data_IF_904872308581
#
_entry.id   IF_904872308581
#
_cell.length_a   1.000
_cell.length_b   1.000
_cell.length_c   1.000
_cell.angle_alpha   90.00
_cell.angle_beta   90.00
_cell.angle_gamma   90.00
#
_symmetry.space_group_name_H-M   'P 1'
#
loop_
_entity.id
_entity.type
_entity.pdbx_description
1 polymer ?
#
# COMPACT_ATOMS: atom_id res chain seq x y z
N UNK A 1 37.90 43.58 -57.96
CA UNK A 1 37.22 44.53 -57.48
C UNK A 1 36.58 43.65 -55.82
N UNK A 2 37.59 43.73 -55.04
CA UNK A 2 37.66 44.76 -53.89
C UNK A 2 36.63 44.23 -52.97
N UNK A 3 36.84 43.68 -51.89
CA UNK A 3 37.76 44.29 -50.66
C UNK A 3 36.89 43.64 -49.52
N UNK A 4 37.63 43.18 -48.74
CA UNK A 4 37.87 42.98 -47.33
C UNK A 4 37.18 43.49 -46.05
N UNK A 5 37.15 43.50 -44.95
CA UNK A 5 37.85 42.86 -43.81
C UNK A 5 37.54 42.23 -42.61
N UNK A 6 38.30 41.34 -42.13
CA UNK A 6 38.50 41.32 -41.16
C UNK A 6 37.26 41.41 -39.57
N UNK A 7 37.42 40.06 -39.01
CA UNK A 7 38.02 40.09 -37.80
C UNK A 7 37.08 38.85 -36.59
N UNK A 8 38.41 37.77 -36.69
CA UNK A 8 38.69 37.00 -35.36
C UNK A 8 37.38 37.08 -34.05
N UNK A 9 37.37 36.36 -33.74
CA UNK A 9 36.97 35.99 -32.34
C UNK A 9 36.88 34.52 -31.71
N UNK A 10 37.08 34.09 -30.40
CA UNK A 10 36.92 32.49 -30.60
C UNK A 10 36.19 31.65 -29.73
N UNK A 11 35.96 30.79 -30.10
CA UNK A 11 35.20 29.25 -29.57
C UNK A 11 35.40 29.35 -28.05
N UNK A 12 33.94 29.57 -27.37
CA UNK A 12 34.24 29.20 -25.94
C UNK A 12 32.76 28.36 -25.86
N UNK A 13 33.43 26.87 -25.61
CA UNK A 13 32.95 25.75 -24.74
C UNK A 13 32.34 26.56 -23.67
N UNK A 14 31.27 26.58 -23.77
CA UNK A 14 30.13 26.81 -21.95
C UNK A 14 29.78 25.31 -21.83
N UNK A 15 30.82 24.84 -20.49
CA UNK A 15 30.41 23.52 -19.85
C UNK A 15 29.34 24.03 -19.19
N UNK A 16 27.96 23.77 -19.10
CA UNK A 16 26.96 23.81 -17.91
C UNK A 16 27.35 22.99 -16.46
N UNK A 17 27.23 23.89 -15.84
CA UNK A 17 27.83 23.66 -14.27
C UNK A 17 26.40 22.87 -13.62
N UNK A 18 27.06 21.56 -13.16
CA UNK A 18 26.22 20.66 -12.10
C UNK A 18 25.91 21.51 -10.78
N UNK A 19 24.51 22.25 -10.85
CA UNK A 19 24.36 22.83 -10.02
C UNK A 19 24.67 21.82 -9.13
N UNK A 20 25.26 22.03 -7.98
CA UNK A 20 25.62 21.96 -6.58
C UNK A 20 24.70 22.58 -5.73
N UNK A 21 24.33 21.41 -4.26
CA UNK A 21 23.50 22.35 -3.40
C UNK A 21 23.51 23.52 -2.93
N UNK A 22 24.61 24.58 -3.47
CA UNK A 22 25.16 25.44 -2.66
C UNK A 22 24.27 27.28 -3.84
N UNK A 23 23.60 26.08 -4.71
CA UNK A 23 22.91 27.13 -6.02
C UNK A 23 21.38 27.38 -5.80
N UNK A 24 21.10 26.46 -4.72
CA UNK A 24 19.28 26.67 -4.47
C UNK A 24 19.71 27.80 -3.26
N UNK A 25 20.82 28.10 -2.65
CA UNK A 25 20.17 28.76 -1.70
C UNK A 25 20.94 30.41 -1.77
N UNK A 26 21.52 30.50 -3.20
CA UNK A 26 21.57 32.10 -3.89
C UNK A 26 20.66 32.44 -4.72
N UNK A 27 19.58 31.44 -4.75
CA UNK A 27 18.40 31.79 -5.68
C UNK A 27 17.20 32.24 -4.77
N UNK A 28 17.22 31.64 -3.53
CA UNK A 28 16.69 32.00 -2.67
C UNK A 28 16.79 33.01 -2.08
N UNK A 29 17.51 34.01 -1.72
CA UNK A 29 18.04 34.92 -1.36
C UNK A 29 18.16 36.30 -2.24
N UNK A 30 18.19 35.81 -3.51
CA UNK A 30 17.67 36.72 -4.76
C UNK A 30 16.36 36.83 -5.21
N UNK A 31 15.57 36.36 -4.81
CA UNK A 31 13.81 36.43 -4.68
C UNK A 31 13.21 36.61 -3.39
N UNK A 32 13.90 37.20 -2.72
CA UNK A 32 13.43 37.55 -1.39
C UNK A 32 13.77 39.35 -1.19
N UNK A 33 14.89 39.54 -2.31
CA UNK A 33 14.91 41.26 -2.62
C UNK A 33 14.02 41.88 -3.17
N UNK A 34 13.00 41.25 -3.52
CA UNK A 34 12.07 41.90 -4.34
C UNK A 34 10.73 41.94 -3.85
N UNK A 35 10.63 41.92 -2.50
CA UNK A 35 9.11 42.11 -1.75
C UNK A 35 9.42 43.64 -1.21
N UNK A 36 8.45 44.96 -1.36
CA UNK A 36 8.54 45.85 -1.11
C UNK A 36 8.24 46.06 0.14
N UNK A 37 9.31 46.77 1.28
CA UNK A 37 8.92 46.91 2.58
C UNK A 37 7.77 47.46 3.10
N UNK A 38 6.77 46.91 3.53
CA UNK A 38 6.03 48.03 4.39
C UNK A 38 6.48 48.99 5.66
N UNK A 39 6.01 50.30 5.18
CA UNK A 39 6.15 51.09 6.22
C UNK A 39 6.03 51.51 6.96
N UNK A 40 6.63 51.44 8.20
CA UNK A 40 5.98 51.60 9.93
C UNK A 40 6.04 50.13 10.95
N UNK A 41 7.44 50.26 11.58
CA UNK A 41 7.80 50.32 12.86
C UNK A 41 9.03 50.01 13.16
N UNK A 42 8.78 51.21 14.03
CA UNK A 42 10.81 51.66 14.93
C UNK A 42 11.07 49.99 15.72
N UNK A 43 12.28 49.35 15.56
CA UNK A 43 12.79 48.52 16.34
C UNK A 43 13.16 47.41 15.52
N UNK A 44 12.99 46.92 14.37
CA UNK A 44 13.28 44.99 13.90
C UNK A 44 14.45 45.77 12.75
N UNK A 45 15.82 46.18 12.97
CA UNK A 45 16.84 45.97 11.77
C UNK A 45 16.31 44.63 10.97
N UNK A 46 16.69 45.00 9.55
CA UNK A 46 16.39 43.88 8.64
C UNK A 46 17.22 43.00 8.99
N UNK A 47 18.21 43.17 9.68
CA UNK A 47 19.44 41.86 9.97
C UNK A 47 18.86 41.01 10.99
N UNK A 48 17.76 40.90 11.52
CA UNK A 48 17.39 40.26 12.83
C UNK A 48 16.23 39.43 12.42
N UNK A 49 15.74 40.20 11.20
CA UNK A 49 14.43 39.68 10.57
C UNK A 49 15.38 38.17 9.63
N UNK A 50 16.42 38.51 9.18
CA UNK A 50 17.22 37.46 8.23
C UNK A 50 17.65 36.53 9.02
N UNK A 51 18.05 37.23 10.39
CA UNK A 51 19.04 36.01 10.90
C UNK A 51 17.83 35.03 11.52
N UNK A 52 16.70 35.40 12.02
CA UNK A 52 15.58 34.53 12.25
C UNK A 52 15.10 33.47 11.45
N UNK A 53 15.42 33.97 10.14
CA UNK A 53 14.54 33.40 9.05
C UNK A 53 15.80 32.25 8.77
N UNK A 54 17.12 32.34 9.26
CA UNK A 54 18.11 31.78 8.68
C UNK A 54 18.53 30.54 9.93
N UNK A 55 17.93 31.17 11.34
CA UNK A 55 18.05 30.28 12.33
C UNK A 55 16.99 29.47 12.27
N UNK A 56 15.74 29.85 11.54
CA UNK A 56 14.56 28.80 11.20
C UNK A 56 15.32 27.48 10.30
N UNK A 57 15.86 27.96 9.39
CA UNK A 57 16.43 27.27 8.71
C UNK A 57 17.47 25.84 8.54
N UNK A 58 17.79 25.78 10.23
CA UNK A 58 18.63 24.93 10.57
C UNK A 58 18.26 23.27 10.41
N UNK A 59 18.87 22.71 9.94
CA UNK A 59 18.78 21.37 9.73
C UNK A 59 18.58 20.76 10.51
N UNK A 60 17.15 19.85 10.83
CA UNK A 60 16.65 19.05 11.90
C UNK A 60 17.96 18.18 12.21
N UNK A 61 17.99 17.77 13.39
CA UNK A 61 19.07 17.30 13.96
C UNK A 61 19.11 15.75 13.23
N UNK A 62 20.24 15.02 12.88
CA UNK A 62 20.01 13.98 12.01
C UNK A 62 18.98 12.85 13.19
N UNK A 63 17.82 12.08 12.78
CA UNK A 63 16.61 11.54 13.50
C UNK A 63 17.38 10.06 13.71
N UNK A 64 17.10 9.55 14.72
CA UNK A 64 18.07 8.12 15.54
C UNK A 64 17.20 7.15 14.36
N UNK A 65 17.72 6.09 13.64
CA UNK A 65 16.80 5.19 13.25
C UNK A 65 15.83 4.68 13.60
N UNK A 66 16.08 4.45 15.00
CA UNK A 66 15.05 4.72 15.89
C UNK A 66 13.79 5.47 16.24
N UNK A 67 13.51 6.56 15.91
CA UNK A 67 13.08 7.70 16.34
C UNK A 67 12.33 7.96 15.04
N UNK A 68 12.45 7.52 13.85
CA UNK A 68 12.01 7.63 12.59
C UNK A 68 11.50 6.72 12.61
N UNK A 69 11.73 4.97 12.96
CA UNK A 69 10.85 4.19 13.03
C UNK A 69 9.49 3.85 14.06
N UNK A 70 9.86 4.85 15.13
CA UNK A 70 9.05 5.01 16.07
C UNK A 70 7.53 5.44 15.47
N UNK A 71 8.00 7.06 14.86
CA UNK A 71 7.24 7.80 13.94
C UNK A 71 6.28 7.32 13.27
N UNK A 72 7.17 6.24 12.22
CA UNK A 72 6.33 5.46 11.39
C UNK A 72 5.31 4.76 11.78
N UNK A 73 5.56 3.85 12.93
CA UNK A 73 5.05 2.88 13.85
C UNK A 73 3.51 3.11 14.23
N UNK A 74 3.84 4.78 14.61
CA UNK A 74 2.52 5.49 15.60
C UNK A 74 1.75 6.06 14.65
N UNK A 75 1.98 6.17 13.14
CA UNK A 75 1.02 6.60 12.03
C UNK A 75 0.41 5.36 11.58
N UNK A 76 0.99 4.04 10.94
CA UNK A 76 1.22 2.82 10.85
C UNK A 76 0.34 2.36 11.31
N UNK A 77 -0.10 2.56 12.96
CA UNK A 77 -1.35 2.18 13.69
C UNK A 77 -2.69 2.26 13.27
N UNK A 78 -3.26 3.43 12.50
CA UNK A 78 -4.24 3.61 11.97
C UNK A 78 -4.61 2.18 10.70
N UNK A 79 -3.27 2.13 10.11
CA UNK A 79 -3.47 1.08 9.00
C UNK A 79 -3.88 -0.39 9.99
N UNK A 80 -3.32 -0.14 10.80
CA UNK A 80 -3.37 -1.50 11.85
C UNK A 80 -5.06 -1.64 12.37
N UNK A 81 -5.50 -0.85 12.87
CA UNK A 81 -6.54 -0.75 13.74
C UNK A 81 -7.72 -0.95 12.41
N UNK A 82 -7.93 -0.24 10.89
CA UNK A 82 -8.30 -0.62 9.96
C UNK A 82 -7.96 -2.07 9.49
N UNK A 83 -7.36 -2.68 9.35
CA UNK A 83 -7.12 -3.93 8.85
C UNK A 83 -6.99 -4.74 9.96
N UNK A 84 -7.65 -4.51 11.55
CA UNK A 84 -8.07 -5.24 12.26
C UNK A 84 -9.37 -5.67 12.05
N UNK A 85 -10.19 -4.57 11.89
CA UNK A 85 -11.65 -4.25 11.60
C UNK A 85 -11.72 -5.28 10.41
N UNK A 86 -10.78 -5.46 9.60
CA UNK A 86 -11.56 -6.53 8.32
C UNK A 86 -11.29 -7.62 8.70
N UNK A 87 -9.55 -7.88 9.36
CA UNK A 87 -9.87 -8.85 9.97
C UNK A 87 -10.70 -10.18 10.41
N UNK A 88 -11.47 -9.21 11.86
CA UNK A 88 -12.24 -9.96 12.46
C UNK A 88 -13.14 -10.60 11.68
N UNK A 89 -14.15 -10.24 11.46
CA UNK A 89 -15.40 -10.67 10.70
C UNK A 89 -14.85 -12.08 9.35
N UNK A 90 -13.69 -11.58 8.81
CA UNK A 90 -13.74 -12.07 7.72
C UNK A 90 -13.54 -14.15 7.86
N UNK A 91 -13.53 -14.15 8.81
CA UNK A 91 -13.54 -15.90 9.14
C UNK A 91 -15.02 -16.28 9.28
N UNK A 92 -15.55 -15.62 9.75
CA UNK A 92 -17.23 -15.85 10.44
C UNK A 92 -18.06 -15.44 9.89
N UNK A 93 -17.62 -14.24 8.69
CA UNK A 93 -18.80 -13.41 8.12
C UNK A 93 -19.69 -14.56 7.23
N UNK A 94 -19.00 -15.65 6.24
CA UNK A 94 -19.75 -16.58 5.64
C UNK A 94 -20.49 -17.36 5.97
N UNK A 95 -20.08 -17.80 7.34
CA UNK A 95 -21.00 -18.68 8.51
C UNK A 95 -22.48 -18.10 8.43
N UNK A 96 -22.31 -16.52 8.69
CA UNK A 96 -23.45 -15.77 9.50
C UNK A 96 -23.95 -15.77 8.10
N UNK A 97 -23.44 -15.02 7.27
CA UNK A 97 -24.56 -14.93 5.99
C UNK A 97 -25.22 -16.73 5.35
N UNK A 98 -24.30 -17.47 5.09
CA UNK A 98 -25.08 -18.56 5.16
C UNK A 98 -25.83 -19.72 6.11
N UNK A 99 -25.43 -19.68 7.61
CA UNK A 99 -26.31 -20.70 8.30
C UNK A 99 -27.59 -19.58 8.51
N UNK A 100 -26.83 -18.42 9.38
CA UNK A 100 -28.03 -17.45 9.84
C UNK A 100 -29.31 -16.67 8.98
N UNK A 101 -28.73 -15.87 8.14
CA UNK A 101 -29.44 -15.67 7.07
C UNK A 101 -30.26 -16.72 6.38
N UNK A 102 -29.63 -17.70 5.63
CA UNK A 102 -30.12 -18.30 4.98
C UNK A 102 -29.28 -18.49 3.23
N UNK A 103 -28.49 -17.89 2.84
CA UNK A 103 -28.00 -17.16 1.67
C UNK A 103 -26.81 -18.38 1.18
N UNK A 104 -26.67 -18.38 -0.41
CA UNK A 104 -25.95 -19.17 -0.62
C UNK A 104 -24.40 -19.05 -0.38
N UNK A 105 -23.39 -19.86 -0.69
CA UNK A 105 -22.06 -19.83 -0.05
C UNK A 105 -21.25 -18.73 -1.27
N UNK A 106 -22.56 -18.66 -2.53
CA UNK A 106 -21.94 -17.40 -3.38
C UNK A 106 -22.11 -16.77 -3.11
N UNK A 107 -23.47 -16.06 -2.38
CA UNK A 107 -23.78 -14.64 -1.54
C UNK A 107 -23.16 -14.16 -0.78
N UNK A 108 -22.78 -15.21 0.18
CA UNK A 108 -21.83 -15.03 0.95
C UNK A 108 -19.70 -14.23 0.60
N UNK A 109 -19.32 -15.24 -0.42
CA UNK A 109 -18.51 -14.50 -1.13
C UNK A 109 -18.42 -13.26 -1.74
N UNK A 110 -19.68 -12.67 -2.24
CA UNK A 110 -19.63 -11.49 -2.69
C UNK A 110 -20.25 -10.45 -1.69
N UNK A 111 -20.62 -11.02 -0.70
CA UNK A 111 -20.42 -10.08 0.61
C UNK A 111 -19.09 -9.56 0.53
N UNK A 112 -18.67 -10.48 1.15
CA UNK A 112 -16.73 -10.25 1.20
C UNK A 112 -15.90 -9.58 0.14
N UNK A 113 -16.31 -10.05 -1.21
CA UNK A 113 -15.65 -9.43 -2.78
C UNK A 113 -16.25 -7.45 -2.50
N UNK A 114 -17.16 -7.47 -2.22
CA UNK A 114 -18.02 -5.75 -2.58
C UNK A 114 -17.11 -4.95 -1.75
N UNK A 115 -16.65 -5.69 -0.44
CA UNK A 115 -15.78 -4.65 -0.03
C UNK A 115 -14.21 -4.35 -0.35
N UNK A 116 -13.74 -5.40 -1.09
CA UNK A 116 -11.81 -5.37 -2.43
C UNK A 116 -12.57 -4.35 -3.51
N UNK A 117 -13.27 -4.60 -4.16
CA UNK A 117 -14.56 -3.90 -5.10
C UNK A 117 -14.50 -2.69 -4.46
N UNK A 118 -14.81 -2.36 -3.51
CA UNK A 118 -15.17 -1.04 -2.88
C UNK A 118 -14.05 -0.12 -3.13
N UNK A 119 -12.51 -0.93 -2.03
CA UNK A 119 -11.40 -0.56 -1.99
C UNK A 119 -11.31 -0.47 -3.33
N UNK A 120 -10.71 -1.14 -4.16
CA UNK A 120 -10.51 -1.17 -5.50
C UNK A 120 -10.59 0.94 -6.28
N UNK A 121 -12.56 0.71 -6.19
CA UNK A 121 -12.86 1.59 -6.99
C UNK A 121 -12.54 3.14 -6.20
N UNK A 122 -12.57 3.13 -5.04
CA UNK A 122 -12.10 4.14 -4.09
C UNK A 122 -10.62 4.27 -4.02
N UNK A 123 -9.79 3.74 -4.61
CA UNK A 123 -8.16 4.00 -4.89
C UNK A 123 -8.17 5.26 -5.46
N UNK A 124 -8.90 5.94 -6.53
CA UNK A 124 -8.81 7.08 -7.43
C UNK A 124 -8.79 8.79 -6.39
N UNK A 125 -10.02 8.29 -5.56
CA UNK A 125 -10.52 9.12 -4.65
C UNK A 125 -9.56 9.39 -3.47
N UNK A 126 -9.00 8.07 -3.22
CA UNK A 126 -8.34 8.34 -1.96
C UNK A 126 -7.27 9.25 -1.82
N UNK A 127 -6.23 8.51 -3.17
CA UNK A 127 -4.93 9.80 -3.99
C UNK A 127 -5.49 10.91 -3.92
N UNK A 128 -6.73 11.37 -4.61
CA UNK A 128 -6.51 12.98 -4.74
C UNK A 128 -7.24 13.07 -3.01
N UNK A 129 -7.97 12.78 -2.76
CA UNK A 129 -8.43 13.39 -1.24
C UNK A 129 -7.05 13.44 0.09
N UNK A 130 -6.09 12.78 -0.07
CA UNK A 130 -4.87 12.71 0.49
C UNK A 130 -3.97 13.81 -0.19
N UNK A 131 -4.23 14.15 -1.35
CA UNK A 131 -3.28 15.59 -2.14
C UNK A 131 -4.13 16.52 -1.81
N UNK A 132 -5.24 17.00 -1.78
CA UNK A 132 -6.39 18.00 -1.73
C UNK A 132 -6.20 18.73 -0.18
N UNK A 133 -7.02 17.31 0.50
CA UNK A 133 -7.59 17.66 1.79
C UNK A 133 -6.73 17.50 3.13
N UNK A 134 -5.62 17.13 2.73
CA UNK A 134 -4.20 16.39 3.25
C UNK A 134 -4.75 15.11 4.40
N UNK A 135 -3.55 14.23 4.21
CA UNK A 135 -3.74 13.06 4.83
C UNK A 135 -3.75 12.84 5.47
N UNK A 136 -3.97 13.17 6.91
CA UNK A 136 -4.91 13.44 8.54
C UNK A 136 -6.19 13.07 8.55
N UNK A 137 -6.34 14.25 7.56
CA UNK A 137 -8.09 14.26 6.81
C UNK A 137 -8.38 12.94 6.69
N UNK A 138 -7.74 12.77 5.32
CA UNK A 138 -8.00 11.45 4.59
C UNK A 138 -8.68 10.36 5.53
N UNK A 139 -7.59 10.21 6.55
CA UNK A 139 -7.83 8.85 7.34
C UNK A 139 -8.32 8.92 8.63
N UNK A 140 -9.04 10.48 9.09
CA UNK A 140 -10.10 11.16 9.82
C UNK A 140 -11.63 10.33 8.79
N UNK A 141 -11.89 10.73 7.84
CA UNK A 141 -12.49 9.81 7.09
C UNK A 141 -12.85 8.60 6.88
N UNK A 142 -11.77 8.00 6.96
CA UNK A 142 -11.88 6.90 6.45
C UNK A 142 -11.78 6.35 7.86
N UNK A 143 -11.92 6.80 9.38
CA UNK A 143 -11.94 5.88 10.61
C UNK A 143 -13.40 6.31 10.59
N UNK A 144 -13.84 6.96 10.44
CA UNK A 144 -15.66 7.56 10.13
C UNK A 144 -16.57 6.31 9.46
N UNK A 145 -15.60 6.37 8.15
CA UNK A 145 -16.46 5.04 7.70
C UNK A 145 -16.64 3.89 8.30
N UNK A 146 -15.10 3.36 8.92
CA UNK A 146 -15.16 2.29 9.84
C UNK A 146 -16.48 2.23 10.88
N UNK A 147 -16.38 3.78 11.88
CA UNK A 147 -17.16 3.69 12.67
C UNK A 147 -18.77 3.01 12.39
N UNK A 148 -18.86 3.47 11.12
CA UNK A 148 -20.44 3.80 10.27
C UNK A 148 -20.56 2.48 9.63
N UNK A 149 -19.89 1.79 9.13
CA UNK A 149 -19.55 0.37 8.79
C UNK A 149 -19.94 -0.74 10.09
N UNK A 150 -18.78 -0.20 11.37
CA UNK A 150 -19.86 -1.43 12.62
C UNK A 150 -21.21 -0.99 12.92
N UNK A 151 -21.63 0.23 13.18
CA UNK A 151 -23.25 0.54 12.95
C UNK A 151 -23.90 -0.18 12.28
N UNK A 152 -23.82 0.06 11.11
CA UNK A 152 -24.45 -1.39 9.57
C UNK A 152 -24.55 -2.51 9.98
N UNK A 153 -23.27 -2.73 10.47
CA UNK A 153 -23.05 -4.51 10.71
C UNK A 153 -23.85 -4.57 12.11
N UNK A 154 -24.51 -3.62 13.44
CA UNK A 154 -24.58 -4.31 14.43
C UNK A 154 -26.18 -4.15 13.95
N UNK A 155 -26.48 -3.13 12.91
CA UNK A 155 -28.13 -2.93 12.31
C UNK A 155 -28.67 -4.33 11.56
N UNK A 156 -27.34 -4.63 10.99
CA UNK A 156 -27.38 -6.15 10.03
C UNK A 156 -28.14 -7.19 11.46
N UNK A 157 -27.41 -7.17 12.27
CA UNK A 157 -27.67 -8.35 13.26
C UNK A 157 -29.32 -7.89 14.07
N UNK A 158 -29.21 -7.01 14.24
CA UNK A 158 -30.69 -6.62 14.85
C UNK A 158 -32.05 -7.05 14.17
N UNK A 159 -31.84 -6.80 12.38
CA UNK A 159 -32.67 -7.40 11.60
C UNK A 159 -32.80 -8.53 11.17
N UNK A 160 -32.18 -9.29 11.22
CA UNK A 160 -31.84 -10.50 11.12
C UNK A 160 -33.08 -11.86 10.94
N UNK A 161 -34.56 -11.34 11.32
CA UNK A 161 -35.77 -11.41 11.26
C UNK A 161 -36.10 -11.37 9.95
N UNK A 162 -35.42 -10.08 8.69
CA UNK A 162 -35.25 -10.16 7.75
C UNK A 162 -34.57 -10.03 6.88
N UNK A 163 -34.17 -11.70 6.67
CA UNK A 163 -32.79 -11.75 6.10
C UNK A 163 -32.23 -11.13 4.49
N UNK A 164 -33.05 -10.32 3.73
CA UNK A 164 -32.89 -9.90 2.47
C UNK A 164 -32.19 -8.57 3.24
N UNK A 165 -33.11 -7.70 3.84
CA UNK A 165 -32.57 -6.13 4.39
C UNK A 165 -31.32 -6.72 5.47
N UNK A 166 -31.27 -7.38 6.55
CA UNK A 166 -30.22 -7.63 6.98
C UNK A 166 -29.01 -7.80 6.03
N UNK A 167 -29.09 -8.18 4.82
CA UNK A 167 -27.83 -8.96 3.58
C UNK A 167 -27.56 -7.52 3.35
N UNK A 168 -28.79 -6.87 2.60
CA UNK A 168 -28.24 -5.20 2.04
C UNK A 168 -27.88 -4.45 3.34
N UNK A 169 -27.50 -4.05 4.24
CA UNK A 169 -27.28 -3.87 5.18
C UNK A 169 -25.60 -3.91 5.59
N UNK A 170 -25.44 -4.90 5.50
CA UNK A 170 -24.28 -6.15 5.78
C UNK A 170 -23.47 -5.92 4.39
N UNK A 171 -24.21 -5.33 3.08
CA UNK A 171 -22.94 -5.29 1.99
C UNK A 171 -23.30 -3.30 2.01
N UNK A 172 -24.06 -3.15 2.81
CA UNK A 172 -23.40 -1.73 2.65
C UNK A 172 -22.48 -1.22 3.28
N UNK A 173 -22.53 -1.90 4.39
CA UNK A 173 -21.53 -1.83 5.88
C UNK A 173 -19.69 -2.32 5.03
N UNK A 174 -20.09 -3.29 4.12
CA UNK A 174 -18.68 -3.69 3.88
C UNK A 174 -18.28 -2.83 2.53
N UNK A 175 -18.91 -2.33 1.65
CA UNK A 175 -18.62 -1.30 0.88
C UNK A 175 -18.49 0.18 1.54
N UNK A 176 -18.63 0.25 2.68
CA UNK A 176 -18.18 1.55 3.60
C UNK A 176 -16.71 1.36 4.03
N UNK A 177 -16.53 0.29 4.32
CA UNK A 177 -14.89 -0.38 4.96
C UNK A 177 -13.84 -0.81 3.65
N UNK A 178 -14.86 -0.97 2.73
CA UNK A 178 -13.70 -0.71 1.61
C UNK A 178 -13.21 0.14 1.35
N UNK A 179 -14.05 1.18 1.35
CA UNK A 179 -13.96 2.66 1.08
C UNK A 179 -13.11 3.50 2.25
N UNK A 180 -12.85 3.14 3.37
CA UNK A 180 -12.56 3.41 4.42
C UNK A 180 -11.32 2.95 3.86
N UNK A 181 -10.79 1.51 4.11
CA UNK A 181 -9.17 1.06 4.10
C UNK A 181 -8.79 1.52 2.96
N UNK A 182 -9.05 2.31 1.51
CA UNK A 182 -8.79 2.91 0.62
C UNK A 182 -8.13 3.85 1.17
N UNK A 183 -8.77 4.95 1.98
CA UNK A 183 -8.35 6.30 2.19
C UNK A 183 -7.57 6.21 3.15
N UNK A 184 -7.50 5.27 4.01
CA UNK A 184 -6.32 4.55 5.80
C UNK A 184 -5.14 4.36 5.03
N UNK A 185 -5.45 3.74 3.81
CA UNK A 185 -4.15 3.03 3.24
C UNK A 185 -3.01 3.50 2.89
N UNK A 186 -3.79 4.68 1.93
CA UNK A 186 -2.94 5.71 0.72
C UNK A 186 -2.84 6.90 1.69
N UNK A 187 -4.04 7.66 2.98
CA UNK A 187 -3.25 8.49 3.91
C UNK A 187 -2.31 8.34 4.42
N UNK A 188 -2.08 7.33 4.91
CA UNK A 188 -0.80 6.88 6.45
C UNK A 188 0.54 6.59 5.49
N UNK A 189 0.47 5.60 4.25
CA UNK A 189 1.61 6.15 3.69
C UNK A 189 2.57 7.35 2.85
N UNK A 190 1.37 8.20 2.62
CA UNK A 190 1.89 9.44 2.69
C UNK A 190 1.42 10.27 3.89
N UNK A 191 1.21 10.12 4.79
CA UNK A 191 1.40 10.86 6.18
C UNK A 191 2.82 10.39 6.96
N UNK A 192 3.34 9.04 6.65
CA UNK A 192 4.51 8.68 7.23
C UNK A 192 5.68 9.39 6.08
N UNK A 193 5.11 9.54 4.80
CA UNK A 193 6.13 9.96 3.56
C UNK A 193 6.53 11.37 4.03
N UNK A 194 5.69 12.37 4.21
CA UNK A 194 5.14 13.78 4.60
C UNK A 194 5.93 14.29 5.83
N UNK A 195 6.05 13.44 7.11
CA UNK A 195 6.89 13.19 8.34
C UNK A 195 8.10 13.16 8.69
N UNK A 196 8.54 11.72 7.76
CA UNK A 196 9.83 11.46 8.22
C UNK A 196 10.74 11.78 6.98
N UNK A 197 10.43 11.68 5.48
CA UNK A 197 11.01 12.23 4.24
C UNK A 197 10.98 11.21 3.42
N UNK A 198 10.86 11.35 1.95
CA UNK A 198 10.78 10.81 0.99
C UNK A 198 11.81 9.25 0.88
N UNK A 199 12.57 9.44 1.54
CA UNK A 199 14.03 8.34 1.46
C UNK A 199 13.64 7.79 2.23
N UNK A 200 12.52 7.37 3.11
CA UNK A 200 12.02 6.77 3.79
C UNK A 200 11.02 6.34 3.50
N UNK A 201 10.66 6.17 2.20
CA UNK A 201 9.16 5.48 1.39
C UNK A 201 8.76 3.97 1.53
N UNK A 202 9.99 3.21 1.23
CA UNK A 202 10.39 1.71 1.55
C UNK A 202 10.09 1.32 2.94
N UNK A 203 11.00 2.10 3.67
CA UNK A 203 10.35 1.92 5.20
C UNK A 203 8.96 1.69 5.54
N UNK A 204 8.41 2.82 4.70
CA UNK A 204 6.91 3.93 5.45
C UNK A 204 5.96 2.83 5.18
N UNK A 205 6.12 2.24 3.52
CA UNK A 205 5.47 0.84 2.63
C UNK A 205 5.66 -0.12 3.39
N UNK A 206 6.66 -0.61 3.99
CA UNK A 206 7.17 -2.00 4.60
C UNK A 206 6.61 -2.14 6.15
N UNK A 207 6.27 -1.05 6.91
CA UNK A 207 5.77 -1.32 8.16
C UNK A 207 4.32 -1.19 7.60
N UNK A 208 3.75 -0.44 7.24
CA UNK A 208 2.46 -0.52 6.35
C UNK A 208 2.00 -2.17 6.39
N UNK A 209 2.38 -2.72 5.44
CA UNK A 209 2.51 -3.81 5.20
C UNK A 209 2.30 -5.16 6.19
N UNK A 210 3.24 -4.53 7.14
CA UNK A 210 3.39 -5.61 8.62
C UNK A 210 2.20 -5.71 9.09
N UNK A 211 1.43 -4.10 9.46
CA UNK A 211 0.30 -3.75 10.14
C UNK A 211 -0.31 -4.31 9.33
N UNK A 212 -0.93 -4.08 8.45
CA UNK A 212 -1.88 -4.95 7.50
C UNK A 212 -1.66 -6.07 7.60
N UNK A 213 -0.85 -6.97 7.02
CA UNK A 213 -1.03 -8.64 7.50
C UNK A 213 -1.19 -8.88 8.77
N UNK A 214 -0.31 -8.35 9.89
CA UNK A 214 -0.17 -8.35 11.08
C UNK A 214 -1.80 -8.75 11.69
N UNK A 215 -2.46 -6.94 11.15
CA UNK A 215 -3.25 -7.20 12.01
C UNK A 215 -5.19 -8.07 11.53
N UNK A 216 -4.81 -8.79 10.39
CA UNK A 216 -5.40 -9.57 9.81
C UNK A 216 -5.10 -11.18 10.42
N UNK A 217 -3.64 -11.45 10.45
CA UNK A 217 -3.54 -12.51 11.33
C UNK A 217 -4.26 -12.41 12.74
N UNK A 218 -3.96 -11.76 13.76
CA UNK A 218 -4.40 -11.27 14.42
C UNK A 218 -6.02 -11.69 14.86
N UNK A 219 -6.87 -10.62 13.94
CA UNK A 219 -8.23 -9.97 13.97
C UNK A 219 -8.79 -11.62 13.95
N UNK A 220 -8.51 -12.32 12.70
CA UNK A 220 -9.26 -13.38 12.18
C UNK A 220 -9.68 -14.74 13.61
N UNK A 221 -8.89 -14.89 13.92
CA UNK A 221 -8.62 -15.92 15.01
C UNK A 221 -9.51 -15.31 16.40
N UNK A 222 -9.15 -13.56 16.51
CA UNK A 222 -10.07 -12.78 17.66
C UNK A 222 -11.23 -12.98 16.84
N UNK A 223 -12.00 -12.71 16.22
CA UNK A 223 -13.31 -12.61 15.72
C UNK A 223 -13.62 -13.77 15.72
N UNK A 224 -13.30 -15.22 15.34
CA UNK A 224 -14.23 -16.28 15.52
C UNK A 224 -14.30 -16.60 17.69
N UNK A 225 -13.13 -16.21 18.14
CA UNK A 225 -13.84 -16.40 19.57
C UNK A 225 -14.91 -15.28 19.98
N UNK A 226 -14.19 -13.88 19.31
CA UNK A 226 -15.82 -12.99 20.04
C UNK A 226 -17.29 -13.58 19.70
N UNK A 227 -17.03 -14.32 18.16
CA UNK A 227 -18.83 -14.72 17.59
C UNK A 227 -18.62 -15.44 18.38
N UNK A 228 -18.16 -16.68 19.17
CA UNK A 228 -18.66 -17.91 20.13
C UNK A 228 -18.99 -17.64 20.93
N UNK A 229 -18.11 -16.80 22.15
CA UNK A 229 -18.68 -16.06 23.22
C UNK A 229 -19.46 -15.05 23.46
N UNK A 230 -19.78 -14.23 22.28
CA UNK A 230 -20.75 -12.81 22.54
C UNK A 230 -21.52 -12.70 21.31
N UNK A 231 -22.06 -14.05 20.43
CA UNK A 231 -22.41 -13.53 18.60
C UNK A 231 -22.13 -12.55 17.72
N UNK A 232 -22.94 -12.32 16.92
CA UNK A 232 -22.12 -11.61 15.49
C UNK A 232 -22.45 -10.33 15.96
N UNK A 233 -23.23 -9.84 16.94
CA UNK A 233 -23.45 -8.39 17.81
C UNK A 233 -22.04 -7.79 17.79
N UNK A 234 -20.93 -8.58 18.57
CA UNK A 234 -19.90 -8.08 19.26
C UNK A 234 -18.46 -7.40 17.98
N UNK A 235 -18.63 -7.69 16.72
CA UNK A 235 -17.77 -7.27 15.79
C UNK A 235 -18.76 -6.05 15.63
N UNK A 236 -19.87 -5.77 15.44
CA UNK A 236 -20.02 -4.27 15.26
C UNK A 236 -20.18 -3.32 16.33
N UNK A 237 -19.85 -3.65 17.30
CA UNK A 237 -19.15 -2.80 18.59
C UNK A 237 -17.97 -2.61 18.24
N UNK A 238 -17.10 -3.93 18.33
CA UNK A 238 -15.25 -3.98 18.57
C UNK A 238 -15.36 -2.91 17.02
N UNK A 239 -15.89 -2.88 16.07
CA UNK A 239 -15.27 -1.85 14.81
C UNK A 239 -15.77 -0.89 14.99
N UNK A 240 -16.64 -0.43 15.66
CA UNK A 240 -17.03 0.62 15.89
C UNK A 240 -16.16 1.87 17.14
N UNK A 241 -16.21 0.57 17.83
CA UNK A 241 -15.15 1.02 19.52
C UNK A 241 -13.94 0.80 18.59
N UNK A 242 -13.22 0.25 18.38
CA UNK A 242 -11.79 0.10 18.18
C UNK A 242 -11.30 1.75 17.14
N UNK A 243 -12.42 2.04 15.65
CA UNK A 243 -12.46 2.94 15.33
C UNK A 243 -12.30 4.62 16.16
N UNK A 244 -13.46 4.87 16.55
CA UNK A 244 -13.84 5.55 18.03
C UNK A 244 -12.73 5.83 18.63
N UNK A 245 -11.92 5.35 19.12
CA UNK A 245 -10.69 5.60 19.69
C UNK A 245 -9.67 5.36 19.29
N UNK A 246 -9.22 5.33 17.96
CA UNK A 246 -8.19 5.47 16.79
C UNK A 246 -8.67 7.07 16.37
N UNK A 247 -9.85 7.58 16.17
CA UNK A 247 -10.81 8.75 16.25
C UNK A 247 -10.12 9.92 17.38
N UNK A 248 -10.09 9.65 18.21
CA UNK A 248 -9.70 9.95 19.70
C UNK A 248 -7.85 10.39 19.47
N UNK A 249 -7.37 9.17 19.31
CA UNK A 249 -5.92 9.54 18.82
C UNK A 249 -5.19 9.96 18.62
N UNK A 250 -6.16 10.04 16.91
CA UNK A 250 -5.22 11.37 16.07
C UNK A 250 -5.48 12.55 16.14
N UNK A 251 -6.47 12.69 16.97
CA UNK A 251 -6.58 14.37 17.35
C UNK A 251 -5.62 15.49 17.41
N UNK A 252 -4.86 14.61 18.36
CA UNK A 252 -3.35 14.72 19.04
C UNK A 252 -2.32 14.86 17.87
N UNK A 253 -2.07 14.37 17.03
CA UNK A 253 -1.31 14.15 16.08
C UNK A 253 -0.93 15.02 15.44
N UNK A 254 0.37 15.83 15.11
CA UNK A 254 0.33 16.95 13.77
C UNK A 254 -0.15 16.22 12.57
N UNK A 255 -0.32 17.19 12.04
CA UNK A 255 -1.09 17.59 10.54
C UNK A 255 0.65 17.29 9.51
N UNK A 256 0.72 17.20 8.43
CA UNK A 256 1.51 17.75 7.48
C UNK A 256 0.94 18.21 6.34
N UNK A 257 1.73 19.64 6.21
CA UNK A 257 1.19 20.46 5.20
C UNK A 257 1.52 19.73 3.81
N UNK A 258 0.12 20.08 3.27
CA UNK A 258 -0.32 19.84 1.65
C UNK A 258 0.56 20.20 0.77
N UNK A 259 1.16 19.90 0.32
CA UNK A 259 2.17 20.24 -0.82
C UNK A 259 1.43 20.96 -2.06
N UNK A 260 1.60 22.21 -2.28
CA UNK A 260 1.37 22.81 -3.17
C UNK A 260 1.90 22.68 -4.23
N UNK A 261 1.47 22.76 -5.80
CA UNK A 261 1.48 22.28 -6.64
C UNK A 261 0.42 22.29 -8.14
N UNK A 262 1.32 21.92 -8.98
CA UNK A 262 0.50 21.40 -10.19
C UNK A 262 0.32 20.20 -10.06
N UNK A 263 -1.10 19.15 -9.97
CA UNK A 263 -1.59 18.24 -9.64
C UNK A 263 -1.42 17.80 -11.17
N UNK A 264 -1.15 16.26 -11.65
CA UNK A 264 -1.28 15.42 -12.45
C UNK A 264 -3.21 14.75 -12.92
N UNK A 265 -3.80 14.41 -13.58
CA UNK A 265 -5.26 13.88 -13.73
C UNK A 265 -4.93 12.70 -12.94
N UNK A 266 -5.61 11.60 -12.65
CA UNK A 266 -5.16 10.26 -11.89
C UNK A 266 -4.96 9.09 -13.19
N UNK A 267 -5.49 9.47 -14.07
CA UNK A 267 -5.27 8.62 -15.55
C UNK A 267 -3.80 9.31 -16.01
N UNK A 268 -3.39 10.29 -15.63
CA UNK A 268 -1.82 10.43 -16.51
C UNK A 268 -0.86 9.89 -15.11
N UNK A 269 -1.38 9.85 -14.03
CA UNK A 269 -0.47 9.26 -12.96
C UNK A 269 -0.34 8.09 -13.09
N UNK A 270 -1.59 7.08 -13.16
CA UNK A 270 -1.99 6.02 -13.95
C UNK A 270 -1.19 5.09 -14.62
N UNK A 271 -1.09 6.29 -16.12
CA UNK A 271 -0.22 5.71 -17.32
C UNK A 271 1.37 5.37 -16.80
N UNK A 272 1.86 6.77 -15.96
CA UNK A 272 3.04 6.77 -15.36
C UNK A 272 3.60 5.55 -14.66
N UNK A 273 2.33 4.94 -13.88
CA UNK A 273 2.62 4.30 -12.84
C UNK A 273 2.63 2.90 -13.69
N UNK A 274 1.70 2.83 -14.72
CA UNK A 274 1.31 1.24 -15.06
C UNK A 274 2.41 0.18 -15.15
N UNK A 275 3.69 0.85 -15.52
CA UNK A 275 5.00 -0.50 -15.67
C UNK A 275 4.96 -0.96 -14.57
N UNK A 276 5.44 -0.22 -13.69
CA UNK A 276 5.67 -0.86 -12.11
C UNK A 276 4.65 -1.32 -12.14
N UNK A 277 3.31 -1.11 -11.86
CA UNK A 277 2.02 -1.75 -11.10
C UNK A 277 2.09 -2.88 -12.17
N UNK A 278 2.15 -3.11 -13.40
CA UNK A 278 1.47 -4.59 -14.19
C UNK A 278 2.55 -5.74 -13.75
N UNK A 279 3.89 -5.03 -13.39
CA UNK A 279 5.37 -6.16 -13.16
C UNK A 279 4.66 -6.33 -11.35
N UNK A 280 3.95 -5.22 -10.50
CA UNK A 280 3.73 -5.84 -9.36
C UNK A 280 2.19 -6.96 -9.54
N UNK A 281 1.46 -7.01 -10.60
CA UNK A 281 0.21 -7.45 -10.50
C UNK A 281 0.53 -9.27 -11.08
N UNK A 282 1.58 -8.81 -12.07
CA UNK A 282 1.87 -10.52 -12.26
C UNK A 282 2.84 -11.57 -10.90
N UNK A 283 3.37 -10.34 -10.29
CA UNK A 283 3.87 -11.18 -9.28
C UNK A 283 2.95 -11.93 -8.04
N UNK A 284 2.31 -10.83 -7.73
CA UNK A 284 1.18 -10.42 -6.63
C UNK A 284 0.06 -11.97 -7.19
N UNK A 285 -0.35 -11.86 -8.32
CA UNK A 285 -1.14 -13.08 -8.66
C UNK A 285 -0.73 -14.55 -7.73
N UNK A 286 0.47 -14.79 -7.77
CA UNK A 286 0.97 -15.86 -6.95
C UNK A 286 0.27 -15.87 -5.65
N UNK A 287 0.61 -15.17 -4.86
CA UNK A 287 -0.05 -14.80 -3.69
C UNK A 287 -2.24 -14.81 -3.60
N UNK A 288 -2.48 -13.95 -4.51
CA UNK A 288 -3.58 -14.15 -5.02
C UNK A 288 -3.97 -16.33 -5.29
N UNK A 289 -3.31 -16.73 -5.91
CA UNK A 289 -3.75 -17.87 -6.21
C UNK A 289 -3.40 -19.11 -5.15
N UNK A 290 -2.38 -18.43 -4.15
CA UNK A 290 -2.36 -19.41 -2.65
C UNK A 290 -3.45 -19.50 -2.00
N UNK A 291 -3.90 -18.06 -1.47
CA UNK A 291 -4.69 -17.81 -0.72
C UNK A 291 -5.85 -18.54 -0.80
N UNK A 292 -6.38 -18.57 -2.57
CA UNK A 292 -7.58 -19.01 -3.15
C UNK A 292 -7.53 -20.58 -3.25
N UNK A 293 -6.47 -21.09 -3.76
CA UNK A 293 -6.74 -22.71 -3.70
C UNK A 293 -5.92 -23.41 -3.18
N UNK A 294 -5.35 -22.88 -2.15
CA UNK A 294 -4.50 -24.10 -1.62
C UNK A 294 -5.15 -25.11 -0.58
N UNK A 295 -6.12 -25.01 -0.31
CA UNK A 295 -7.31 -25.54 0.24
C UNK A 295 -7.74 -26.96 -0.56
N UNK A 296 -7.98 -26.47 -1.95
CA UNK A 296 -8.49 -27.62 -2.94
C UNK A 296 -7.47 -28.06 -3.94
N UNK A 297 -6.22 -27.74 -3.61
CA UNK A 297 -5.00 -28.43 -4.34
C UNK A 297 -4.56 -29.02 -3.27
N UNK A 298 -4.83 -29.09 -1.81
CA UNK A 298 -4.26 -30.21 -0.60
C UNK A 298 -5.70 -31.16 -0.84
N UNK A 299 -6.64 -30.76 -0.69
CA UNK A 299 -7.61 -31.81 -1.00
C UNK A 299 -7.67 -32.83 -2.42
N UNK A 300 -7.05 -32.53 -3.39
CA UNK A 300 -7.43 -32.92 -4.64
C UNK A 300 -5.77 -33.93 -4.41
N UNK A 301 -4.89 -33.40 -3.71
CA UNK A 301 -3.70 -34.61 -3.40
C UNK A 301 -4.25 -35.58 -2.42
N UNK A 302 -5.17 -35.13 -1.73
CA UNK A 302 -5.32 -36.13 -0.85
C UNK A 302 -4.61 -36.01 0.65
N UNK A 303 -4.03 -34.72 0.85
CA UNK A 303 -3.45 -34.20 1.46
C UNK A 303 -4.47 -33.17 3.09
N UNK A 304 -3.77 -33.05 4.53
CA UNK A 304 -4.16 -32.62 5.44
C UNK A 304 -3.02 -31.30 5.36
N UNK A 305 -3.76 -30.35 6.22
CA UNK A 305 -3.31 -29.15 7.33
C UNK A 305 -2.70 -28.28 6.27
N UNK A 306 -3.65 -27.38 4.98
CA UNK A 306 -3.59 -26.73 3.99
C UNK A 306 -3.31 -25.29 4.59
N UNK A 307 -3.79 -25.14 5.57
CA UNK A 307 -3.90 -23.93 6.73
C UNK A 307 -2.76 -23.40 6.84
N UNK A 308 -1.42 -24.25 7.22
CA UNK A 308 -0.19 -24.34 7.23
C UNK A 308 0.51 -23.40 6.11
N UNK A 309 0.04 -23.36 4.79
CA UNK A 309 1.17 -22.93 3.63
C UNK A 309 0.79 -21.74 4.12
N UNK A 310 -0.67 -21.22 4.39
CA UNK A 310 -1.16 -19.37 4.33
C UNK A 310 0.15 -19.15 5.51
N UNK A 311 0.25 -20.04 6.62
CA UNK A 311 0.57 -19.08 7.88
C UNK A 311 2.26 -19.18 7.57
N UNK A 312 2.59 -20.58 6.84
CA UNK A 312 3.74 -20.48 6.31
C UNK A 312 4.33 -19.57 5.87
N UNK A 313 4.01 -18.92 4.99
CA UNK A 313 3.70 -17.88 3.92
C UNK A 313 3.64 -16.87 4.82
N UNK A 314 2.80 -16.40 5.35
CA UNK A 314 2.82 -15.19 6.15
C UNK A 314 4.10 -15.05 7.39
N UNK A 315 4.55 -15.57 7.71
CA UNK A 315 5.76 -15.74 8.93
C UNK A 315 6.91 -15.32 7.58
N UNK A 316 6.79 -16.34 7.19
CA UNK A 316 8.42 -15.66 5.93
C UNK A 316 8.01 -14.45 5.10
N UNK A 317 7.11 -13.91 4.87
CA UNK A 317 6.55 -12.71 4.48
C UNK A 317 6.75 -11.73 5.06
N UNK A 318 6.28 -11.67 6.54
CA UNK A 318 7.04 -10.91 7.49
C UNK A 318 8.29 -10.70 7.76
N UNK A 319 9.23 -12.12 7.95
CA UNK A 319 10.62 -12.27 8.36
C UNK A 319 11.28 -11.20 7.29
N UNK A 320 11.23 -12.06 6.10
CA UNK A 320 11.47 -11.05 5.12
C UNK A 320 11.90 -9.72 5.11
N UNK A 321 10.41 -9.20 5.25
CA UNK A 321 10.17 -7.70 5.54
C UNK A 321 11.15 -6.83 6.59
N UNK A 322 10.87 -7.71 8.22
CA UNK A 322 11.81 -6.92 8.83
C UNK A 322 13.28 -7.49 8.77
N UNK A 323 13.64 -8.24 8.15
CA UNK A 323 14.93 -8.46 7.78
C UNK A 323 16.03 -7.91 6.75
N UNK A 324 14.95 -7.30 5.41
CA UNK A 324 15.86 -7.42 4.25
C UNK A 324 15.15 -5.64 4.09
N UNK A 325 13.80 -5.14 4.78
CA UNK A 325 13.33 -4.18 4.28
C UNK A 325 14.68 -2.44 3.97
N UNK A 326 15.54 -2.45 4.87
CA UNK A 326 17.37 -1.88 4.60
C UNK A 326 17.48 -2.23 3.01
N UNK A 327 17.62 -3.36 2.44
CA UNK A 327 17.82 -3.80 1.30
C UNK A 327 17.48 -3.27 0.22
N UNK A 328 16.48 -1.95 0.18
CA UNK A 328 16.00 -1.43 -0.80
C UNK A 328 16.76 -0.33 -0.93
N UNK A 329 17.37 0.05 0.42
CA UNK A 329 17.85 1.39 0.59
C UNK A 329 19.12 1.40 -0.18
N UNK A 330 19.60 0.13 0.08
CA UNK A 330 21.29 -0.28 -0.10
C UNK A 330 21.24 -0.74 -1.40
N UNK A 331 20.06 -1.31 -2.03
CA UNK A 331 20.66 -2.11 -3.22
C UNK A 331 19.60 -1.42 -4.40
N UNK A 332 19.03 -0.52 -4.04
CA UNK A 332 17.69 -0.15 -4.87
C UNK A 332 16.76 -0.87 -4.99
N UNK A 333 16.12 -0.21 -5.62
CA UNK A 333 14.33 -1.25 -5.68
C UNK A 333 14.37 -1.64 -6.62
N UNK A 334 14.97 -1.74 -8.07
CA UNK A 334 14.87 -2.69 -9.23
C UNK A 334 15.36 -3.70 -8.82
N UNK A 335 17.10 -4.03 -7.70
CA UNK A 335 17.43 -4.90 -7.63
C UNK A 335 16.95 -6.19 -6.81
N UNK A 336 16.39 -5.19 -5.14
CA UNK A 336 15.44 -5.96 -4.44
C UNK A 336 14.84 -6.51 -5.15
N UNK A 337 13.48 -5.98 -6.01
CA UNK A 337 12.75 -6.53 -7.08
C UNK A 337 12.82 -7.95 -7.22
N UNK A 338 13.43 -8.01 -8.07
CA UNK A 338 14.03 -8.72 -9.48
C UNK A 338 14.77 -10.11 -8.29
N UNK A 339 15.71 -10.00 -6.93
CA UNK A 339 16.35 -10.66 -6.31
C UNK A 339 14.97 -11.49 -5.79
N UNK A 340 13.88 -10.85 -5.02
CA UNK A 340 12.64 -11.36 -4.51
C UNK A 340 11.63 -11.61 -5.23
N UNK A 341 11.26 -11.46 -6.63
CA UNK A 341 10.77 -11.91 -7.72
C UNK A 341 11.10 -13.39 -7.83
N UNK A 342 12.53 -13.45 -8.02
CA UNK A 342 13.72 -14.47 -8.35
C UNK A 342 13.03 -16.25 -7.46
N UNK A 343 13.11 -15.42 -6.01
CA UNK A 343 12.51 -16.26 -4.71
C UNK A 343 11.47 -16.86 -5.15
N UNK A 344 10.26 -15.77 -5.33
CA UNK A 344 9.28 -16.16 -4.94
C UNK A 344 8.75 -16.88 -6.57
N UNK A 345 9.17 -17.08 -7.46
CA UNK A 345 9.33 -18.44 -8.68
C UNK A 345 9.43 -19.22 -7.98
N UNK A 346 10.62 -19.56 -7.43
CA UNK A 346 10.95 -20.75 -7.17
C UNK A 346 10.07 -21.30 -6.13
N UNK A 347 9.46 -20.45 -5.21
CA UNK A 347 8.42 -21.09 -4.74
C UNK A 347 7.50 -21.58 -5.36
N UNK A 348 7.03 -20.59 -6.21
CA UNK A 348 5.67 -21.19 -6.81
C UNK A 348 5.99 -22.44 -7.61
N UNK A 349 7.29 -22.80 -8.24
CA UNK A 349 7.71 -23.91 -9.13
C UNK A 349 7.57 -24.71 -8.42
N UNK A 350 8.25 -24.85 -6.77
CA UNK A 350 8.39 -25.51 -5.68
C UNK A 350 6.78 -26.42 -5.49
N UNK A 351 5.98 -25.62 -5.43
CA UNK A 351 3.99 -25.76 -5.48
C UNK A 351 3.90 -26.76 -6.41
N UNK A 352 4.57 -26.36 -7.30
CA UNK A 352 3.78 -26.98 -8.96
C UNK A 352 4.50 -28.24 -8.86
N UNK A 353 5.46 -28.32 -8.55
CA UNK A 353 6.06 -29.95 -8.03
C UNK A 353 6.26 -30.39 -6.95
N UNK A 354 5.65 -30.05 -6.20
CA UNK A 354 5.26 -30.84 -4.56
C UNK A 354 4.90 -32.18 -4.53
N UNK A 355 5.84 -33.06 -3.98
CA UNK A 355 5.85 -34.25 -4.09
C UNK A 355 4.94 -35.25 -2.69
N UNK A 356 5.15 -34.00 -1.66
CA UNK A 356 4.25 -34.11 -0.41
C UNK A 356 4.12 -32.80 0.47
N UNK A 357 3.78 -32.64 1.52
CA UNK A 357 2.90 -31.32 2.17
C UNK A 357 4.33 -30.86 2.80
N UNK A 358 5.35 -31.46 3.29
CA UNK A 358 6.64 -30.65 3.32
C UNK A 358 7.33 -29.60 2.51
N UNK A 359 7.13 -29.79 1.08
CA UNK A 359 7.31 -29.23 0.15
C UNK A 359 6.54 -28.52 -0.21
N UNK A 360 5.43 -28.42 -0.44
CA UNK A 360 4.61 -27.43 -0.36
C UNK A 360 4.31 -26.01 0.44
N UNK A 361 4.96 -27.06 1.87
CA UNK A 361 5.41 -25.97 3.21
C UNK A 361 6.48 -24.64 2.52
N UNK A 362 7.43 -25.83 2.21
CA UNK A 362 8.54 -25.10 1.57
C UNK A 362 8.99 -23.98 0.23
N UNK A 363 7.97 -24.54 -0.50
CA UNK A 363 7.38 -23.73 -1.58
C UNK A 363 6.81 -22.19 -1.46
N UNK A 364 5.83 -22.48 -0.54
CA UNK A 364 5.19 -21.30 0.36
C UNK A 364 6.02 -20.40 0.95
N UNK A 365 6.16 -20.99 1.93
CA UNK A 365 7.46 -20.17 2.29
C UNK A 365 8.30 -19.14 1.76
N UNK A 366 9.29 -20.23 0.84
CA UNK A 366 9.72 -19.55 -0.40
C UNK A 366 8.77 -17.87 -1.08
N UNK A 367 7.66 -18.28 -1.30
CA UNK A 367 6.58 -17.79 -2.33
C UNK A 367 6.21 -16.34 -1.50
N UNK A 368 5.81 -16.49 -0.04
CA UNK A 368 5.91 -15.31 1.36
C UNK A 368 6.96 -14.46 1.07
N UNK A 369 8.24 -15.29 1.01
CA UNK A 369 9.59 -14.49 1.75
C UNK A 369 10.02 -13.05 0.11
N UNK A 370 9.65 -14.13 -0.81
CA UNK A 370 10.19 -13.47 -1.72
C UNK A 370 9.17 -11.94 -2.20
N UNK A 371 7.68 -12.69 -2.48
CA UNK A 371 6.87 -11.05 -2.85
C UNK A 371 7.08 -10.11 -1.83
N UNK A 372 7.24 -10.17 -0.58
CA UNK A 372 7.18 -9.41 1.05
C UNK A 372 7.74 -8.29 0.23
N UNK A 373 9.28 -7.80 -0.23
CA UNK A 373 9.97 -6.79 -0.69
C UNK A 373 9.23 -6.15 -2.16
N UNK A 374 8.40 -7.13 -2.88
CA UNK A 374 8.56 -6.51 -4.32
C UNK A 374 7.31 -5.65 -4.10
N UNK A 375 6.32 -5.19 -3.29
CA UNK A 375 5.63 -3.95 -3.27
C UNK A 375 6.40 -2.58 -3.10
N UNK A 376 6.65 -2.87 -1.70
CA UNK A 376 7.86 -1.50 -1.29
C UNK A 376 8.98 -1.13 -2.55
N UNK A 377 9.63 -2.28 -2.87
CA UNK A 377 10.85 -1.96 -3.86
C UNK A 377 10.27 -1.33 -5.37
N UNK A 378 9.48 -1.68 -6.26
CA UNK A 378 8.79 -1.21 -7.15
C UNK A 378 7.82 0.20 -6.58
N UNK A 379 7.38 0.37 -5.58
CA UNK A 379 6.30 1.44 -4.94
C UNK A 379 7.58 2.67 -4.89
N UNK A 380 8.62 2.29 -4.53
CA UNK A 380 9.64 3.42 -4.39
C UNK A 380 10.14 3.85 -5.53
N UNK A 381 10.11 2.89 -6.75
CA UNK A 381 10.58 3.47 -7.99
C UNK A 381 9.55 4.08 -8.62
N UNK A 382 8.59 3.74 -8.78
CA UNK A 382 6.85 4.19 -9.10
C UNK A 382 6.50 5.67 -8.73
N UNK A 383 6.93 5.72 -7.60
CA UNK A 383 6.70 7.46 -6.70
C UNK A 383 7.13 8.19 -7.14
N UNK A 384 8.93 7.98 -7.87
CA UNK A 384 9.67 8.69 -8.54
C UNK A 384 9.33 8.96 -9.99
N UNK A 385 8.38 8.67 -10.15
CA UNK A 385 7.71 8.99 -11.57
C UNK A 385 6.23 10.12 -11.07
N UNK A 386 6.67 10.32 -10.18
CA UNK A 386 5.64 10.93 -9.96
C UNK A 386 5.65 12.37 -9.37
N UNK A 387 5.10 14.01 -9.66
CA UNK A 387 5.43 15.41 -8.78
C UNK A 387 5.16 14.61 -7.30
N UNK A 388 6.10 15.17 -6.46
CA UNK A 388 5.30 15.69 -4.96
C UNK A 388 3.96 16.09 -4.68
N UNK A 389 3.55 16.65 -5.39
CA UNK A 389 2.19 17.36 -5.30
C UNK A 389 1.30 15.94 -5.83
N UNK A 390 1.45 14.94 -6.76
CA UNK A 390 0.57 13.94 -6.89
C UNK A 390 1.16 12.81 -5.88
N UNK A 391 1.64 12.32 -4.91
CA UNK A 391 2.20 10.83 -4.45
C UNK A 391 1.28 10.94 -4.00
N UNK A 392 0.10 10.93 -3.09
CA UNK A 392 -1.30 10.08 -3.03
C UNK A 392 -1.84 9.53 -4.24
N UNK A 393 -1.95 10.69 -5.08
CA UNK A 393 -2.75 9.69 -6.43
C UNK A 393 -2.13 8.46 -6.87
N UNK A 394 -0.29 9.17 -6.81
CA UNK A 394 0.80 7.35 -7.04
C UNK A 394 0.34 6.63 -6.51
N UNK A 395 0.33 6.52 -5.04
CA UNK A 395 0.34 5.40 -4.22
C UNK A 395 -1.35 4.89 -4.38
N UNK A 396 -2.19 5.88 -4.73
CA UNK A 396 -4.17 5.25 -4.71
C UNK A 396 -3.39 4.34 -6.43
N UNK A 397 -2.85 4.85 -7.24
CA UNK A 397 -2.80 4.39 -8.36
C UNK A 397 -1.76 2.97 -8.27
N UNK A 398 -0.81 2.68 -8.34
CA UNK A 398 -0.01 2.00 -7.80
C UNK A 398 -0.82 0.79 -7.13
N UNK A 399 -1.39 1.12 -5.63
CA UNK A 399 -2.68 0.07 -4.94
C UNK A 399 -3.39 -0.75 -5.71
N UNK A 400 -3.97 -0.22 -6.83
CA UNK A 400 -4.79 -0.71 -8.00
C UNK A 400 -4.28 -2.09 -8.29
N UNK A 401 -2.96 -1.66 -8.82
CA UNK A 401 -2.97 -2.70 -9.15
C UNK A 401 -2.64 -4.47 -8.32
N UNK A 402 -1.89 -4.24 -7.34
CA UNK A 402 -2.23 -5.20 -6.10
C UNK A 402 -3.66 -5.68 -6.37
N UNK A 403 -4.63 -4.74 -5.77
CA UNK A 403 -5.80 -5.10 -5.64
C UNK A 403 -6.56 -5.89 -7.33
N UNK A 404 -5.91 -5.21 -8.57
CA UNK A 404 -6.32 -5.98 -9.37
C UNK A 404 -5.82 -7.49 -9.62
N UNK A 405 -4.59 -7.61 -9.02
CA UNK A 405 -3.77 -9.01 -8.89
C UNK A 405 -4.68 -10.02 -8.48
N UNK A 406 -5.41 -9.59 -6.69
CA UNK A 406 -6.31 -10.44 -6.21
C UNK A 406 -7.59 -10.74 -6.87
N UNK A 407 -7.87 -9.83 -7.64
CA UNK A 407 -9.34 -9.90 -8.49
C UNK A 407 -9.13 -10.96 -9.01
N UNK A 408 -8.11 -10.77 -10.04
CA UNK A 408 -7.79 -11.68 -11.45
C UNK A 408 -7.26 -12.69 -11.20
N UNK A 409 -6.51 -12.85 -9.85
CA UNK A 409 -6.33 -14.36 -9.60
C UNK A 409 -7.36 -15.86 -9.56
N UNK A 410 -8.43 -15.15 -8.99
CA UNK A 410 -9.57 -16.49 -8.65
C UNK A 410 -9.98 -16.92 -9.75
N UNK A 411 -10.83 -15.90 -10.46
CA UNK A 411 -11.41 -16.12 -12.19
C UNK A 411 -10.30 -16.93 -12.80
N UNK A 412 -9.17 -16.77 -12.86
CA UNK A 412 -7.81 -16.77 -14.34
C UNK A 412 -7.46 -18.34 -13.17
N UNK A 413 -7.38 -18.31 -12.26
CA UNK A 413 -6.37 -19.82 -11.88
C UNK A 413 -7.58 -20.97 -11.62
N UNK A 414 -8.76 -20.38 -11.58
CA UNK A 414 -10.16 -21.44 -11.14
C UNK A 414 -9.90 -21.73 -12.84
N UNK A 415 -10.19 -21.10 -13.86
CA UNK A 415 -10.31 -21.32 -15.43
C UNK A 415 -9.07 -22.96 -15.53
N UNK A 416 -7.76 -22.15 -14.78
CA UNK A 416 -6.49 -23.33 -15.17
C UNK A 416 -6.98 -24.00 -14.37
N UNK A 417 -7.66 -24.22 -13.45
CA UNK A 417 -7.59 -25.73 -12.59
C UNK A 417 -8.55 -26.51 -12.94
N UNK A 418 -9.22 -26.20 -14.12
CA UNK A 418 -10.65 -27.06 -14.58
C UNK A 418 -10.15 -27.27 -15.97
N UNK A 419 -9.33 -26.93 -16.16
CA UNK A 419 -8.61 -27.06 -17.67
C UNK A 419 -7.32 -28.12 -17.96
N UNK A 420 -6.78 -27.72 -16.37
CA UNK A 420 -5.41 -28.38 -16.50
C UNK A 420 -5.06 -29.02 -15.43
N UNK A 421 -5.79 -28.62 -14.37
CA UNK A 421 -6.07 -29.38 -13.17
C UNK A 421 -5.30 -28.68 -11.86
N UNK A 422 -5.16 -28.94 -10.77
CA UNK A 422 -4.97 -27.77 -9.57
C UNK A 422 -3.81 -27.52 -9.25
N UNK A 423 -2.44 -28.62 -9.78
CA UNK A 423 -1.05 -28.76 -9.86
C UNK A 423 -0.72 -27.01 -10.76
N UNK A 424 -1.42 -27.40 -12.08
CA UNK A 424 -0.91 -26.33 -13.75
C UNK A 424 -1.10 -24.93 -12.82
N UNK A 425 -2.17 -24.66 -11.66
CA UNK A 425 -2.30 -23.11 -11.31
C UNK A 425 -0.95 -22.37 -10.73
N UNK A 426 -0.22 -23.20 -10.06
CA UNK A 426 1.24 -22.99 -9.59
C UNK A 426 2.46 -22.90 -10.90
N UNK A 427 1.88 -23.91 -11.35
CA UNK A 427 3.05 -23.46 -12.49
C UNK A 427 2.37 -21.71 -13.75
N UNK A 428 1.14 -21.44 -13.91
CA UNK A 428 0.71 -20.27 -14.86
C UNK A 428 1.28 -18.94 -13.96
N UNK A 429 0.94 -19.23 -12.75
CA UNK A 429 1.41 -18.25 -11.49
C UNK A 429 3.02 -18.02 -11.53
N UNK A 430 3.76 -19.36 -11.68
CA UNK A 430 5.57 -18.74 -11.73
C UNK A 430 5.60 -18.47 -12.92
N UNK A 431 4.92 -18.96 -14.14
CA UNK A 431 4.84 -18.08 -15.31
C UNK A 431 4.77 -16.70 -15.98
N UNK A 432 3.65 -16.33 -14.69
CA UNK A 432 3.41 -14.57 -14.59
C UNK A 432 4.01 -14.03 -13.87
N UNK A 433 4.68 -14.47 -12.54
CA UNK A 433 5.96 -14.01 -11.92
C UNK A 433 7.54 -13.85 -12.65
N UNK A 434 7.53 -14.90 -13.46
CA UNK A 434 8.84 -14.88 -14.86
C UNK A 434 8.53 -13.54 -15.65
N UNK A 435 7.22 -13.38 -15.77
CA UNK A 435 6.82 -12.50 -16.95
C UNK A 435 7.04 -11.06 -16.63
N UNK A 436 6.83 -10.87 -14.92
CA UNK A 436 6.54 -9.55 -14.26
C UNK A 436 8.31 -9.18 -14.20
N UNK A 437 9.07 -10.35 -13.71
CA UNK A 437 10.56 -10.19 -13.51
C UNK A 437 10.84 -9.63 -14.81
N UNK A 438 10.98 -10.20 -16.03
CA UNK A 438 11.61 -10.08 -17.46
C UNK A 438 10.95 -8.46 -17.36
N UNK A 439 9.66 -7.80 -16.91
CA UNK A 439 9.32 -6.48 -17.28
C UNK A 439 10.00 -5.68 -16.20
N UNK A 440 10.44 -5.54 -15.13
CA UNK A 440 11.04 -5.23 -14.00
C UNK A 440 12.51 -4.87 -14.61
N UNK A 441 12.89 -6.46 -15.31
CA UNK A 441 14.86 -5.93 -15.95
C UNK A 441 14.54 -4.91 -16.79
N UNK A 442 13.55 -5.02 -17.95
CA UNK A 442 13.73 -4.02 -18.95
C UNK A 442 13.42 -2.67 -18.40
N UNK A 443 12.60 -2.57 -17.02
CA UNK A 443 12.80 -1.14 -16.30
C UNK A 443 13.73 -0.68 -16.21
N UNK A 444 14.27 -1.24 -15.18
CA UNK A 444 15.66 -0.90 -14.45
C UNK A 444 16.58 -0.75 -16.01
N UNK A 445 16.88 -1.49 -16.51
CA UNK A 445 17.74 -1.17 -18.19
C UNK A 445 17.52 0.19 -18.61
N UNK A 446 15.82 0.76 -18.97
CA UNK A 446 15.54 1.76 -19.23
C UNK A 446 15.53 3.14 -18.62
N UNK A 447 15.78 3.03 -17.33
CA UNK A 447 15.95 3.65 -15.94
C UNK A 447 17.33 4.24 -15.54
N UNK A 448 18.63 2.81 -16.56
CA UNK A 448 20.27 3.40 -16.91
C UNK A 448 20.52 3.94 -17.87
N UNK A 449 19.86 3.99 -19.39
CA UNK A 449 19.82 4.56 -20.67
C UNK A 449 19.38 6.09 -20.19
#
# INVERSE_FOLDING_TARGET
>A
MEASLLAKGPSATQSIPVATAEGCDVLIVSLLSFIPAPRHDVGNSPTAARERVLMSAQPLPPQSSLAITLQIVSIVFYTFIAFLCIGLPIAVLPGYVHEQLGFSAIIAGLVIGSQYLATLLSRPMAGRMSDTLGTKRAIIYGLWGIVLSGALTLLSTLLQSFPLTSLLILIAGRLLLGIAQGLIGVGTISWCMGQVGVEHTAKSIGWNGIASYGAIAIGAPLGVVMVAEYGFVSLGVALSALAAGALWLIRNKPSVPVIRGERLSFWAVFGKIAPYGTSLTLASIGYGTLTTFITLYYLNRGWSGAAYCLSVFGVCFILSRLLFISAIARFGGFASAIACMTVETIGLVMLWLAPSTAYALIGAGLAGFGLSLVYPALGVEAIKQVPSSSRGSGLGAYAVFFDLALAIAGPLMGAVALNLGYSWIFFSAALLSVTGLGLTLLLKRRAMA
#
